data_IF_072396853993
#
_entry.id   IF_072396853993
#
_cell.length_a   1.000
_cell.length_b   1.000
_cell.length_c   1.000
_cell.angle_alpha   90.00
_cell.angle_beta   90.00
_cell.angle_gamma   90.00
#
_symmetry.space_group_name_H-M   'P 1'
#
loop_
_entity.id
_entity.type
_entity.pdbx_description
1 polymer ?
#
# COMPACT_ATOMS: atom_id res chain seq x y z
N UNK A 1 -19.50 4.29 -35.05
CA UNK A 1 -18.18 5.45 -35.09
C UNK A 1 -17.74 6.43 -34.09
N UNK A 2 -18.89 7.11 -33.54
CA UNK A 2 -18.30 8.24 -32.50
C UNK A 2 -18.33 7.23 -31.56
N UNK A 3 -18.59 6.28 -31.43
CA UNK A 3 -17.92 5.10 -30.13
C UNK A 3 -16.75 4.76 -30.02
N UNK A 4 -16.55 4.41 -31.16
CA UNK A 4 -15.32 4.06 -31.31
C UNK A 4 -14.19 4.48 -31.37
N UNK A 5 -14.28 6.17 -32.02
CA UNK A 5 -13.27 7.25 -31.41
C UNK A 5 -13.36 7.44 -29.95
N UNK A 6 -14.42 7.80 -29.18
CA UNK A 6 -14.28 7.71 -27.94
C UNK A 6 -13.39 6.27 -26.81
N UNK A 7 -13.60 5.25 -27.47
CA UNK A 7 -12.98 4.40 -26.86
C UNK A 7 -11.82 3.85 -27.04
N UNK A 8 -11.01 4.71 -28.67
CA UNK A 8 -9.86 4.68 -28.95
C UNK A 8 -8.80 6.05 -27.41
N UNK A 9 -9.79 6.87 -27.52
CA UNK A 9 -9.01 8.18 -26.93
C UNK A 9 -8.88 7.36 -25.31
N UNK A 10 -9.95 7.01 -25.00
CA UNK A 10 -9.47 6.31 -23.78
C UNK A 10 -8.39 5.30 -23.83
N UNK A 11 -8.36 4.49 -23.98
CA UNK A 11 -7.33 3.71 -24.72
C UNK A 11 -6.34 4.48 -24.51
N UNK A 12 -6.03 5.20 -25.45
CA UNK A 12 -4.65 6.21 -25.21
C UNK A 12 -4.71 7.12 -24.27
N UNK A 13 -5.37 7.20 -23.32
CA UNK A 13 -5.04 8.32 -21.70
C UNK A 13 -4.56 7.26 -20.70
N UNK A 14 -5.52 5.76 -20.89
CA UNK A 14 -5.02 5.27 -20.53
C UNK A 14 -3.76 4.44 -20.46
N UNK A 15 -3.43 4.61 -21.10
CA UNK A 15 -1.86 4.03 -21.87
C UNK A 15 -0.52 3.76 -20.44
N UNK A 16 -0.32 2.92 -19.66
CA UNK A 16 0.67 2.29 -18.51
C UNK A 16 1.51 3.31 -18.78
N UNK A 17 2.33 3.53 -17.74
CA UNK A 17 3.51 4.44 -17.95
C UNK A 17 4.29 3.59 -17.85
N UNK A 18 5.61 3.22 -19.18
CA UNK A 18 6.40 2.16 -19.34
C UNK A 18 7.28 1.77 -17.84
N UNK A 19 7.19 0.37 -18.28
CA UNK A 19 7.76 -0.23 -16.91
C UNK A 19 6.78 -0.44 -15.46
N UNK A 20 5.39 0.21 -15.57
CA UNK A 20 4.50 0.12 -14.65
C UNK A 20 3.64 -1.00 -14.98
N UNK A 21 3.24 -1.97 -14.32
CA UNK A 21 2.15 -2.97 -14.23
C UNK A 21 1.49 -3.16 -12.86
N UNK A 22 -0.06 -3.82 -12.76
CA UNK A 22 -0.31 -4.47 -11.77
C UNK A 22 -0.20 -5.40 -11.38
N UNK A 23 -0.06 -5.94 -10.66
CA UNK A 23 0.14 -7.39 -9.80
C UNK A 23 0.21 -8.21 -8.51
N UNK A 24 0.97 -9.20 -8.10
CA UNK A 24 0.61 -9.69 -6.99
C UNK A 24 2.06 -10.31 -6.56
N UNK A 25 2.66 -9.75 -5.47
CA UNK A 25 3.62 -9.82 -4.53
C UNK A 25 4.07 -10.52 -3.31
N UNK A 26 4.60 -11.49 -2.72
CA UNK A 26 4.76 -12.11 -1.55
C UNK A 26 6.37 -11.43 -1.35
N UNK A 27 6.27 -11.25 0.45
CA UNK A 27 7.27 -10.98 0.79
C UNK A 27 8.07 -12.31 1.58
N UNK A 28 9.56 -12.60 0.93
CA UNK A 28 10.00 -13.59 2.03
C UNK A 28 11.14 -13.18 2.32
N UNK A 29 11.34 -13.40 3.62
CA UNK A 29 13.02 -13.33 4.58
C UNK A 29 14.32 -14.03 4.13
N UNK A 30 14.95 -13.31 3.51
CA UNK A 30 16.66 -13.71 3.16
C UNK A 30 17.69 -13.82 3.92
N UNK A 31 19.00 -14.21 3.78
CA UNK A 31 19.96 -13.91 4.17
C UNK A 31 20.39 -12.87 3.91
N UNK A 32 20.27 -11.79 3.18
CA UNK A 32 20.65 -10.70 3.05
C UNK A 32 19.50 -9.47 3.14
N UNK A 33 18.36 -9.91 4.12
CA UNK A 33 17.01 -9.54 3.90
C UNK A 33 15.96 -9.51 2.76
N UNK A 34 14.83 -8.46 3.16
CA UNK A 34 13.42 -9.49 2.39
C UNK A 34 13.65 -9.38 0.87
N UNK A 35 12.92 -10.14 0.42
CA UNK A 35 12.78 -10.80 -1.10
C UNK A 35 11.36 -10.72 -1.56
N UNK A 36 10.88 -10.17 -2.76
CA UNK A 36 9.75 -10.26 -3.03
C UNK A 36 9.87 -11.34 -4.31
N UNK A 37 8.70 -12.07 -4.26
CA UNK A 37 8.61 -12.81 -5.56
C UNK A 37 6.53 -13.25 -5.89
N UNK A 38 6.89 -13.59 -7.25
CA UNK A 38 5.57 -13.34 -7.42
C UNK A 38 4.16 -14.80 -7.48
N UNK A 39 5.21 -15.86 -6.60
CA UNK A 39 4.53 -17.07 -6.09
C UNK A 39 4.69 -17.32 -4.21
N UNK A 40 3.76 -17.01 -3.58
CA UNK A 40 3.59 -17.49 -2.34
C UNK A 40 2.38 -18.15 -1.71
N UNK A 41 2.40 -17.57 -0.52
CA UNK A 41 0.57 -17.95 0.15
C UNK A 41 0.48 -16.77 1.31
N UNK A 42 -0.58 -16.06 0.73
CA UNK A 42 -0.96 -14.90 1.91
C UNK A 42 -0.85 -15.42 3.47
N UNK A 43 -1.51 -16.51 3.27
CA UNK A 43 -1.53 -17.21 5.03
C UNK A 43 0.02 -17.05 5.88
N UNK A 44 0.91 -17.23 4.62
CA UNK A 44 1.89 -17.39 5.43
C UNK A 44 3.47 -16.29 5.54
N UNK A 45 3.09 -15.78 4.34
CA UNK A 45 3.56 -14.34 3.95
C UNK A 45 3.19 -12.98 3.41
N UNK A 46 3.71 -11.89 3.93
CA UNK A 46 2.80 -10.64 3.39
C UNK A 46 2.63 -10.67 1.83
N UNK A 47 1.06 -10.20 1.86
CA UNK A 47 1.19 -10.09 -0.03
C UNK A 47 0.56 -8.85 0.10
N UNK A 48 1.43 -8.56 -1.53
CA UNK A 48 0.87 -7.20 -2.20
C UNK A 48 0.30 -7.21 -3.30
N UNK A 49 -0.84 -6.59 -3.29
CA UNK A 49 -1.76 -6.55 -4.59
C UNK A 49 -1.63 -5.17 -4.97
N UNK A 50 -1.62 -4.45 -6.14
CA UNK A 50 -1.87 -3.47 -6.56
C UNK A 50 -0.59 -2.53 -7.66
N UNK A 51 -0.22 -1.90 -7.94
CA UNK A 51 0.72 -1.29 -8.91
C UNK A 51 2.00 -1.45 -8.48
N UNK A 52 2.90 -2.29 -9.92
CA UNK A 52 4.33 -2.37 -9.63
C UNK A 52 4.96 -1.67 -10.24
N UNK A 53 6.54 -1.52 -10.17
CA UNK A 53 7.60 -0.74 -11.06
C UNK A 53 8.55 -1.29 -10.86
N UNK A 54 9.44 -2.08 -11.87
CA UNK A 54 10.84 -3.01 -11.45
C UNK A 54 10.93 -3.30 -10.73
N UNK A 55 9.61 -4.31 -10.83
CA UNK A 55 9.50 -5.74 -9.57
C UNK A 55 9.39 -5.43 -7.88
N UNK A 56 8.49 -3.94 -7.99
CA UNK A 56 8.53 -3.46 -6.47
C UNK A 56 7.20 -3.05 -6.31
N UNK A 57 6.42 -3.03 -5.39
CA UNK A 57 5.22 -1.97 -5.06
C UNK A 57 5.78 -0.51 -4.97
N UNK A 58 4.92 -0.10 -6.35
CA UNK A 58 4.95 1.43 -6.39
C UNK A 58 3.26 1.97 -7.21
N UNK A 59 2.92 2.90 -6.38
CA UNK A 59 2.23 3.29 -6.72
C UNK A 59 1.10 2.82 -5.72
N UNK A 60 -0.43 2.41 -6.20
CA UNK A 60 -1.18 2.69 -5.05
C UNK A 60 -2.10 0.97 -5.26
N UNK A 61 -1.77 0.56 -3.84
CA UNK A 61 -2.09 -0.99 -3.76
C UNK A 61 -2.22 -0.89 -2.60
N UNK A 62 -2.46 -2.56 -2.21
CA UNK A 62 -2.88 -2.93 -0.60
C UNK A 62 -1.79 -4.13 -0.15
N UNK A 63 -1.19 -4.15 0.68
CA UNK A 63 -0.60 -5.15 1.89
C UNK A 63 -0.98 -5.58 2.65
N UNK A 64 -1.44 -7.13 2.54
CA UNK A 64 -1.62 -7.69 3.72
C UNK A 64 -1.07 -8.40 4.60
N UNK A 65 -0.88 -9.00 5.60
CA UNK A 65 -0.57 -9.77 6.31
C UNK A 65 -0.96 -10.80 7.03
N UNK A 66 -0.48 -11.74 7.40
CA UNK A 66 -1.28 -12.61 7.99
C UNK A 66 -1.82 -13.43 8.66
N UNK A 67 -1.63 -12.15 10.02
CA UNK A 67 -2.52 -11.81 10.78
C UNK A 67 -3.36 -11.06 10.64
N UNK A 68 -3.84 -10.36 9.35
CA UNK A 68 -4.82 -9.80 8.88
C UNK A 68 -5.40 -8.39 8.88
N UNK A 69 -4.26 -8.12 9.62
CA UNK A 69 -3.84 -6.26 9.25
C UNK A 69 -3.55 -5.91 8.12
N UNK A 70 -3.79 -5.17 7.61
CA UNK A 70 -3.40 -4.38 6.25
C UNK A 70 -2.97 -3.01 5.94
N UNK A 71 -2.22 -2.83 4.68
CA UNK A 71 -2.25 -1.00 4.44
C UNK A 71 -3.00 -0.81 3.28
N UNK A 72 -3.78 -0.14 3.14
CA UNK A 72 -3.94 0.39 2.13
C UNK A 72 -3.55 1.94 1.24
N UNK A 73 -3.46 2.12 0.47
CA UNK A 73 -2.81 3.66 -0.41
C UNK A 73 -1.26 3.42 -1.00
N UNK A 74 -0.76 4.61 -0.64
CA UNK A 74 0.67 4.79 -1.52
C UNK A 74 2.01 3.87 -1.37
N UNK A 75 2.74 3.67 -2.43
CA UNK A 75 3.58 3.18 -2.41
C UNK A 75 4.86 3.74 -3.10
N UNK A 76 6.14 3.32 -2.84
CA UNK A 76 7.23 3.95 -3.13
C UNK A 76 8.28 2.94 -3.31
N UNK A 77 9.12 2.49 -4.38
CA UNK A 77 10.11 1.81 -4.12
C UNK A 77 10.38 0.46 -3.06
N UNK A 78 9.21 -0.25 -3.32
CA UNK A 78 8.81 -1.26 -2.34
C UNK A 78 8.08 -0.83 -0.77
N UNK A 79 8.25 0.40 -0.45
CA UNK A 79 7.60 1.14 1.18
C UNK A 79 6.13 1.95 1.14
N UNK A 80 5.55 1.69 1.56
CA UNK A 80 4.47 2.89 1.99
C UNK A 80 4.90 4.27 2.12
N UNK A 81 4.66 5.18 1.60
CA UNK A 81 4.65 6.25 0.97
C UNK A 81 3.59 6.99 0.52
N UNK A 82 3.47 8.13 1.24
CA UNK A 82 2.27 9.22 0.55
C UNK A 82 1.57 8.90 1.58
N UNK A 83 -0.18 8.95 1.01
CA UNK A 83 -1.90 9.20 1.51
C UNK A 83 -1.80 7.50 1.96
N UNK A 84 -1.85 7.05 3.17
CA UNK A 84 -2.35 5.36 2.82
C UNK A 84 -3.30 5.60 4.50
N UNK A 85 -3.68 4.21 4.80
CA UNK A 85 -4.69 3.45 6.08
C UNK A 85 -3.98 1.96 6.20
N UNK A 86 -3.59 2.08 7.74
CA UNK A 86 -3.24 1.06 7.95
C UNK A 86 -4.22 0.41 9.06
N UNK A 87 -4.78 -0.76 8.84
CA UNK A 87 -5.96 -1.38 9.60
C UNK A 87 -5.30 -2.56 10.80
N UNK A 88 -5.18 -2.87 11.66
CA UNK A 88 -5.24 -3.86 12.85
C UNK A 88 -6.27 -4.97 12.81
N UNK A 89 -6.36 -5.87 13.26
CA UNK A 89 -7.42 -7.03 13.38
C UNK A 89 -8.11 -6.64 14.16
N UNK A 90 -7.87 -5.65 15.21
CA UNK A 90 -8.89 -5.48 16.20
C UNK A 90 -9.66 -4.25 15.66
N UNK A 91 -9.79 -3.65 14.73
CA UNK A 91 -10.26 -2.92 13.73
C UNK A 91 -9.74 -0.91 14.24
N UNK A 92 -8.74 -0.93 15.03
CA UNK A 92 -7.61 0.40 15.18
C UNK A 92 -7.25 0.60 14.04
N UNK A 93 -7.03 2.00 13.32
CA UNK A 93 -6.63 2.40 12.45
C UNK A 93 -5.27 3.85 12.53
N UNK A 94 -4.47 3.73 11.50
CA UNK A 94 -3.50 4.65 11.49
C UNK A 94 -3.78 5.39 9.72
N UNK A 95 -4.30 6.31 10.14
CA UNK A 95 -4.67 7.30 9.25
C UNK A 95 -3.79 8.22 8.50
N UNK A 96 -3.61 8.51 7.20
CA UNK A 96 -2.27 9.71 6.97
C UNK A 96 -1.35 9.79 6.01
N UNK A 97 -0.05 10.48 5.81
CA UNK A 97 0.73 10.62 5.38
C UNK A 97 1.63 9.70 5.97
N UNK A 98 2.66 8.81 5.11
CA UNK A 98 3.36 7.42 5.46
C UNK A 98 4.63 8.22 4.66
N UNK A 99 5.67 7.84 4.99
CA UNK A 99 7.14 7.62 4.91
C UNK A 99 7.76 6.55 5.43
N UNK A 100 8.36 6.26 3.99
CA UNK A 100 9.48 4.58 4.45
C UNK A 100 8.89 3.95 5.64
N UNK A 101 7.52 3.61 5.37
CA UNK A 101 7.00 2.68 6.05
C UNK A 101 6.54 3.33 7.16
N UNK A 102 6.44 3.57 7.63
CA UNK A 102 5.62 4.64 8.99
C UNK A 102 4.94 6.02 8.94
N UNK A 103 3.48 6.05 9.41
CA UNK A 103 2.91 7.10 9.59
C UNK A 103 4.08 8.53 9.80
N UNK A 104 3.96 9.55 9.14
CA UNK A 104 4.85 10.88 9.66
C UNK A 104 3.70 11.76 10.11
N UNK A 105 2.31 12.41 9.39
CA UNK A 105 1.60 12.90 9.99
C UNK A 105 0.52 12.28 9.41
N UNK A 106 -0.36 11.87 10.32
CA UNK A 106 -2.09 11.30 10.60
C UNK A 106 -2.51 11.63 12.21
N UNK A 107 -3.21 10.20 11.78
CA UNK A 107 -4.02 10.20 13.23
C UNK A 107 -4.00 8.63 13.21
N UNK A 108 -4.33 8.16 14.80
CA UNK A 108 -4.92 6.69 15.00
C UNK A 108 -6.34 6.73 16.08
N UNK A 109 -6.89 5.62 15.27
CA UNK A 109 -8.36 5.88 15.81
C UNK A 109 -8.25 4.48 16.31
N UNK A 110 -9.35 4.66 17.21
CA UNK A 110 -9.56 2.96 18.10
C UNK A 110 -10.61 2.17 16.97
N UNK A 111 -10.86 0.90 17.52
CA UNK A 111 -12.22 0.47 16.62
C UNK A 111 -13.34 1.20 16.70
N UNK A 112 -13.72 1.94 17.63
CA UNK A 112 -15.16 2.58 17.54
C UNK A 112 -15.15 3.98 16.67
N UNK A 113 -13.84 4.30 16.15
CA UNK A 113 -13.85 5.75 15.26
C UNK A 113 -13.21 6.78 16.43
N UNK A 114 -12.39 6.60 17.40
CA UNK A 114 -12.22 7.89 18.36
C UNK A 114 -10.60 7.78 18.10
N UNK A 115 -10.54 9.32 18.38
CA UNK A 115 -8.68 9.76 18.06
C UNK A 115 -8.57 9.49 19.62
N UNK A 116 -7.31 8.53 19.16
CA UNK A 116 -6.18 8.38 20.59
C UNK A 116 -4.77 8.22 20.31
N UNK A 117 -4.62 8.92 19.25
CA UNK A 117 -2.81 9.72 18.85
C UNK A 117 -2.95 10.53 17.67
N UNK A 118 -2.21 11.08 17.94
CA UNK A 118 -1.90 12.23 16.78
C UNK A 118 -0.58 11.91 16.13
N UNK A 119 0.10 12.17 15.07
CA UNK A 119 1.68 11.42 14.74
C UNK A 119 1.73 12.86 13.64
N UNK A 120 2.99 13.62 14.31
CA UNK A 120 3.16 14.62 13.39
C UNK A 120 5.21 14.72 13.35
N UNK A 121 5.20 14.51 12.15
CA UNK A 121 6.69 14.46 11.47
C UNK A 121 7.46 13.19 12.28
N UNK A 122 6.49 11.96 12.45
CA UNK A 122 6.67 10.76 12.66
C UNK A 122 6.95 10.66 14.14
N UNK A 123 6.63 11.77 14.89
CA UNK A 123 6.44 11.58 16.47
C UNK A 123 4.95 11.62 16.85
N UNK A 124 4.58 10.70 18.00
CA UNK A 124 3.23 10.41 17.96
C UNK A 124 2.97 11.55 19.69
N UNK A 125 1.38 11.96 19.53
CA UNK A 125 1.26 12.63 20.46
C UNK A 125 -0.14 12.10 21.19
N UNK A 126 -0.09 11.36 22.22
CA UNK A 126 -1.29 11.19 22.48
C UNK A 126 -2.36 11.98 23.33
N UNK A 127 -3.28 11.75 23.15
CA UNK A 127 -4.35 12.94 23.75
C UNK A 127 -5.21 11.86 25.02
#
# INVERSE_FOLDING_TARGET
>A
MKHLLIILSFLLLSSPVIGQETGVLYLYESYSGFVLKSIGDGKVQPKYKGEITNGKPNGFGVLTFPDGSYYVGEFKDGEENGQGTYIHPIGDKYVGEWKGGRLWNGREYDKDGNIIGKFVNGEVIYQ
#
